data_IF_668974334121
#
_entry.id   IF_668974334121
#
_cell.length_a   1.000
_cell.length_b   1.000
_cell.length_c   1.000
_cell.angle_alpha   90.00
_cell.angle_beta   90.00
_cell.angle_gamma   90.00
#
_symmetry.space_group_name_H-M   'P 1'
#
loop_
_entity.id
_entity.type
_entity.pdbx_description
1 polymer ?
#
# COMPACT_ATOMS: atom_id res chain seq x y z
N UNK A 1 58.08 31.52 24.35
CA UNK A 1 56.70 31.44 23.99
C UNK A 1 56.11 31.27 22.57
N UNK A 2 55.92 30.03 22.42
CA UNK A 2 55.48 30.63 20.68
C UNK A 2 54.17 30.40 20.93
N UNK A 3 52.78 31.15 20.40
CA UNK A 3 51.36 30.74 20.67
C UNK A 3 50.97 29.56 19.69
N UNK A 4 50.28 28.62 19.65
CA UNK A 4 49.80 28.11 18.98
C UNK A 4 48.18 28.54 19.14
N UNK A 5 47.65 28.88 18.29
CA UNK A 5 45.90 28.99 17.84
C UNK A 5 45.56 28.23 17.47
N UNK A 6 44.35 27.87 18.34
CA UNK A 6 43.42 27.42 18.16
C UNK A 6 43.02 27.20 16.43
N UNK A 7 42.99 25.79 16.29
CA UNK A 7 42.97 25.26 14.57
C UNK A 7 41.72 25.35 14.95
N UNK A 8 40.36 26.25 14.87
CA UNK A 8 38.99 25.59 14.22
C UNK A 8 39.06 24.54 13.13
N UNK A 9 38.84 23.38 13.59
CA UNK A 9 38.25 22.26 12.71
C UNK A 9 37.12 22.25 12.76
N UNK A 10 36.79 23.21 11.67
CA UNK A 10 35.26 23.03 10.80
C UNK A 10 34.88 21.96 10.27
N UNK A 11 33.89 21.27 10.87
CA UNK A 11 33.91 20.23 10.89
C UNK A 11 32.50 20.09 9.73
N UNK A 12 32.70 21.08 8.49
CA UNK A 12 32.04 20.61 7.34
C UNK A 12 31.20 19.26 7.24
N UNK A 13 29.66 19.15 7.50
CA UNK A 13 28.93 18.10 7.95
C UNK A 13 28.95 17.66 6.03
N UNK A 14 29.13 16.79 5.80
CA UNK A 14 29.17 16.43 4.60
C UNK A 14 28.18 15.88 3.68
N UNK A 15 27.55 16.68 3.74
CA UNK A 15 25.20 16.06 3.26
C UNK A 15 26.10 15.52 1.80
N UNK A 16 25.78 14.12 2.00
CA UNK A 16 25.76 13.48 1.01
C UNK A 16 24.44 13.98 0.24
N UNK A 17 24.75 14.14 -1.20
CA UNK A 17 24.00 14.44 -2.13
C UNK A 17 22.95 13.44 -2.24
N UNK A 18 21.26 13.69 -2.31
CA UNK A 18 20.90 12.20 -2.04
C UNK A 18 21.15 12.00 -4.01
N UNK A 19 21.44 10.57 -3.69
CA UNK A 19 21.39 9.69 -4.76
C UNK A 19 20.32 9.74 -5.69
N UNK A 20 20.38 10.47 -6.91
CA UNK A 20 19.78 10.43 -7.74
C UNK A 20 19.16 9.10 -8.38
N UNK A 21 18.55 8.34 -7.91
CA UNK A 21 18.22 7.02 -7.80
C UNK A 21 17.43 7.30 -9.21
N UNK A 22 18.36 6.89 -10.53
CA UNK A 22 17.74 6.57 -11.93
C UNK A 22 16.36 5.60 -11.88
N UNK A 23 15.18 6.18 -12.58
CA UNK A 23 13.77 5.61 -12.63
C UNK A 23 13.69 4.21 -13.16
N UNK A 24 14.89 3.63 -13.69
CA UNK A 24 15.33 2.15 -14.19
C UNK A 24 15.76 1.27 -13.12
N UNK A 25 16.10 2.22 -12.10
CA UNK A 25 16.54 0.77 -10.79
C UNK A 25 15.26 0.45 -9.82
N UNK A 26 13.74 1.12 -10.17
CA UNK A 26 12.54 0.73 -9.16
C UNK A 26 12.28 0.12 -10.00
N UNK A 27 11.58 0.09 -11.56
CA UNK A 27 11.05 -0.98 -12.04
C UNK A 27 11.84 -2.87 -11.81
N UNK A 28 13.01 -2.61 -11.36
CA UNK A 28 13.37 -4.40 -11.14
C UNK A 28 13.27 -4.07 -9.31
N UNK A 29 12.41 -3.54 -8.47
CA UNK A 29 12.59 -3.75 -7.06
C UNK A 29 11.42 -4.77 -6.71
N UNK A 30 11.81 -5.78 -6.21
CA UNK A 30 10.84 -6.87 -5.89
C UNK A 30 9.06 -6.65 -5.46
N UNK A 31 9.72 -4.89 -4.46
CA UNK A 31 8.30 -4.69 -3.99
C UNK A 31 7.00 -3.87 -4.92
N UNK A 32 7.33 -3.30 -6.46
CA UNK A 32 7.28 -2.85 -7.66
C UNK A 32 6.82 -4.29 -8.04
N UNK A 33 7.23 -5.43 -8.28
CA UNK A 33 7.03 -6.54 -9.09
C UNK A 33 5.95 -7.31 -8.60
N UNK A 34 5.88 -6.89 -7.09
CA UNK A 34 4.85 -8.18 -6.48
C UNK A 34 3.28 -7.74 -6.29
N UNK A 35 3.31 -5.87 -6.47
CA UNK A 35 2.13 -5.21 -6.78
C UNK A 35 1.14 -5.38 -7.98
N UNK A 36 0.75 -6.63 -8.41
CA UNK A 36 -0.01 -6.32 -9.10
C UNK A 36 -1.41 -6.40 -9.04
N UNK A 37 -1.89 -6.00 -10.02
CA UNK A 37 -4.10 -6.05 -9.78
C UNK A 37 -4.19 -7.29 -9.34
N UNK A 38 -5.11 -7.39 -8.32
CA UNK A 38 -5.54 -7.97 -7.41
C UNK A 38 -4.71 -8.67 -6.06
N UNK A 39 -3.30 -7.93 -6.20
CA UNK A 39 -2.45 -8.60 -5.38
C UNK A 39 -2.78 -8.17 -3.97
N UNK A 40 -2.94 -8.99 -3.25
CA UNK A 40 -3.27 -8.55 -1.72
C UNK A 40 -1.56 -8.39 -0.30
N UNK A 41 -2.06 -7.15 -0.34
CA UNK A 41 -0.99 -6.73 0.86
C UNK A 41 -1.26 -6.01 2.28
N UNK A 42 -0.37 -5.91 3.10
CA UNK A 42 -1.05 -5.10 4.18
C UNK A 42 -0.40 -3.89 4.18
N UNK A 43 -0.72 -2.90 5.24
CA UNK A 43 -0.60 -1.64 4.92
C UNK A 43 -0.86 -1.37 7.00
N UNK A 44 0.11 -0.15 7.25
CA UNK A 44 -0.16 -0.26 8.58
C UNK A 44 -1.45 0.70 8.65
N UNK A 45 -1.95 0.16 10.17
CA UNK A 45 -3.62 0.43 10.10
C UNK A 45 -3.77 2.16 10.27
N UNK A 46 -2.35 2.78 10.71
CA UNK A 46 -2.47 4.31 11.15
C UNK A 46 -2.46 4.71 10.01
N UNK A 47 -1.95 4.43 8.79
CA UNK A 47 -2.08 4.83 7.08
C UNK A 47 -3.03 5.33 6.77
N UNK A 48 -4.25 4.57 6.91
CA UNK A 48 -5.55 4.11 6.41
C UNK A 48 -6.62 4.95 6.44
N UNK A 49 -6.68 6.09 5.88
CA UNK A 49 -7.94 6.92 5.78
C UNK A 49 -9.14 6.32 5.57
N UNK A 50 -10.72 6.54 6.38
CA UNK A 50 -11.91 5.83 5.64
C UNK A 50 -12.42 7.10 5.34
N UNK A 51 -11.88 8.75 5.42
CA UNK A 51 -12.53 10.15 5.17
C UNK A 51 -12.77 10.30 6.73
N UNK A 52 -14.05 11.51 6.67
CA UNK A 52 -14.30 12.09 8.00
C UNK A 52 -14.72 10.73 9.01
N UNK A 53 -14.86 9.55 8.74
CA UNK A 53 -15.14 8.42 9.59
C UNK A 53 -14.38 8.06 10.34
N UNK A 54 -14.06 8.44 12.03
CA UNK A 54 -13.50 8.15 12.99
C UNK A 54 -13.56 6.80 13.08
N UNK A 55 -12.74 5.99 13.56
CA UNK A 55 -13.21 4.53 13.95
C UNK A 55 -12.05 3.93 14.91
N UNK A 56 -12.37 3.50 15.68
CA UNK A 56 -11.50 2.29 16.60
C UNK A 56 -10.26 1.60 15.48
N UNK A 57 -9.17 1.60 16.22
CA UNK A 57 -8.51 1.22 15.50
C UNK A 57 -8.68 -0.37 14.58
N UNK A 58 -8.18 -0.50 13.66
CA UNK A 58 -7.90 -2.13 13.40
C UNK A 58 -7.80 -3.00 14.97
N UNK A 59 -7.60 -3.52 15.17
CA UNK A 59 -7.55 -4.56 16.08
C UNK A 59 -5.70 -5.08 16.20
N UNK A 60 -5.72 -5.64 14.71
CA UNK A 60 -4.26 -6.16 13.96
C UNK A 60 -3.44 -4.70 13.64
N UNK A 61 -2.80 -4.70 14.38
CA UNK A 61 -1.64 -3.09 14.10
C UNK A 61 -1.70 -3.08 12.15
N UNK A 62 -2.14 -4.25 11.68
CA UNK A 62 -1.97 -3.79 9.75
C UNK A 62 -3.21 -4.11 9.27
N UNK A 63 -3.98 -3.35 8.13
CA UNK A 63 -5.22 -3.72 7.89
C UNK A 63 -4.79 -4.23 5.74
N UNK A 64 -5.08 -5.35 5.80
CA UNK A 64 -5.04 -6.11 4.48
C UNK A 64 -5.92 -5.17 3.23
N UNK A 65 -5.24 -5.38 2.36
CA UNK A 65 -6.13 -4.38 0.51
C UNK A 65 -5.68 -4.94 -0.04
N UNK A 66 -6.39 -4.67 -1.26
CA UNK A 66 -5.50 -5.25 -2.56
C UNK A 66 -5.83 -4.09 -3.43
N UNK A 67 -4.26 -4.14 -4.02
CA UNK A 67 -4.32 -3.57 -5.32
C UNK A 67 -5.17 -3.39 -6.68
N UNK A 68 -5.67 -2.10 -6.83
CA UNK A 68 -6.41 -2.25 -7.83
C UNK A 68 -5.71 -1.69 -9.45
N UNK A 69 -4.41 -0.51 -8.92
CA UNK A 69 -3.87 0.14 -9.70
C UNK A 69 -2.54 -0.22 -9.45
N UNK A 70 -1.73 -0.94 -10.17
CA UNK A 70 0.12 -1.70 -9.57
C UNK A 70 0.86 0.01 -9.47
N UNK A 71 1.66 -0.10 -9.13
CA UNK A 71 2.72 1.34 -9.77
C UNK A 71 3.69 1.02 -10.96
N UNK A 72 3.54 2.37 -11.65
CA UNK A 72 4.39 2.20 -12.81
C UNK A 72 4.88 3.75 -12.90
N UNK A 73 5.87 4.09 -14.01
CA UNK A 73 6.16 5.45 -14.37
C UNK A 73 5.23 6.41 -14.01
N UNK A 74 3.88 5.80 -15.14
CA UNK A 74 2.86 6.42 -15.08
C UNK A 74 2.31 7.48 -13.90
N UNK A 75 1.99 6.62 -12.56
CA UNK A 75 1.98 6.51 -11.13
C UNK A 75 2.68 7.25 -10.33
N UNK A 76 3.77 7.50 -10.74
CA UNK A 76 4.86 8.01 -10.54
C UNK A 76 5.43 7.10 -9.22
N UNK A 77 5.05 5.22 -9.68
CA UNK A 77 5.69 4.08 -8.65
C UNK A 77 4.46 4.60 -6.96
N UNK A 78 3.61 4.72 -7.25
CA UNK A 78 2.33 4.52 -6.73
C UNK A 78 1.34 4.08 -7.08
N UNK A 79 1.00 2.70 -6.49
CA UNK A 79 -0.02 1.83 -5.74
C UNK A 79 -1.68 2.62 -5.50
N UNK A 80 -2.53 2.05 -6.19
CA UNK A 80 -3.87 2.50 -5.95
C UNK A 80 -4.22 1.04 -4.97
N UNK A 81 -5.24 1.19 -3.95
CA UNK A 81 -5.32 0.33 -3.15
C UNK A 81 -6.69 0.33 -2.04
N UNK A 82 -7.13 -0.95 -2.13
CA UNK A 82 -8.51 -0.53 -1.09
C UNK A 82 -8.02 -1.43 -0.08
N UNK A 83 -8.89 -1.14 0.92
CA UNK A 83 -9.31 -1.35 2.26
C UNK A 83 -9.90 -2.60 2.70
N UNK A 84 -9.36 -3.67 3.22
CA UNK A 84 -10.39 -4.67 3.95
C UNK A 84 -10.59 -4.28 5.42
N UNK A 85 -11.95 -4.92 5.19
CA UNK A 85 -12.39 -4.78 7.00
C UNK A 85 -13.29 -6.10 7.36
N UNK A 86 -13.29 -6.86 8.51
CA UNK A 86 -13.77 -7.68 9.02
C UNK A 86 -15.44 -7.41 9.01
N UNK A 87 -15.84 -6.09 9.29
CA UNK A 87 -17.10 -5.34 9.31
C UNK A 87 -17.58 -6.14 8.07
N UNK A 88 -18.18 -6.75 7.91
CA UNK A 88 -19.07 -7.41 6.12
C UNK A 88 -20.54 -7.18 6.67
N UNK A 89 -21.32 -7.26 7.60
CA UNK A 89 -22.59 -6.75 7.49
C UNK A 89 -23.10 -5.81 7.29
N UNK A 90 -24.05 -5.61 6.43
CA UNK A 90 -24.92 -4.49 5.75
C UNK A 90 -23.92 -3.51 5.14
N UNK A 91 -23.27 -3.95 4.49
CA UNK A 91 -22.13 -3.35 3.37
C UNK A 91 -23.02 -3.17 1.59
N UNK A 92 -22.41 -2.22 1.16
CA UNK A 92 -23.45 -2.14 -0.35
C UNK A 92 -22.46 -2.78 -1.14
N UNK A 93 -23.04 -4.22 -1.69
CA UNK A 93 -22.49 -4.95 -2.93
C UNK A 93 -21.89 -4.41 -4.08
N UNK A 94 -22.45 -3.05 -4.03
CA UNK A 94 -21.84 -2.73 -5.36
C UNK A 94 -20.85 -2.04 -5.01
N UNK A 95 -19.74 -1.45 -4.04
CA UNK A 95 -19.17 -1.06 -3.70
C UNK A 95 -17.95 -1.66 -2.44
N UNK A 96 -18.68 -3.09 -2.91
CA UNK A 96 -17.67 -3.85 -1.82
C UNK A 96 -17.84 -5.23 -2.69
N UNK A 97 -16.07 -5.92 -2.55
CA UNK A 97 -15.80 -7.23 -2.52
C UNK A 97 -15.72 -7.93 -2.01
N UNK A 98 -16.28 -9.00 -1.44
CA UNK A 98 -16.30 -9.75 -0.42
C UNK A 98 -15.68 -11.06 -1.07
N UNK A 99 -14.64 -11.22 0.24
CA UNK A 99 -13.62 -12.95 0.54
C UNK A 99 -14.11 -13.63 1.14
N UNK A 100 -14.30 -15.00 1.07
CA UNK A 100 -14.93 -16.17 2.23
C UNK A 100 -13.92 -16.65 2.71
N UNK A 101 -13.58 -16.49 4.15
CA UNK A 101 -12.32 -17.09 4.60
C UNK A 101 -11.70 -18.48 3.85
N UNK A 102 -10.40 -18.37 3.69
CA UNK A 102 -9.98 -19.44 2.95
C UNK A 102 -9.73 -19.68 1.51
N UNK A 103 -10.28 -18.39 0.66
CA UNK A 103 -10.33 -17.79 -0.28
C UNK A 103 -9.05 -16.90 -0.16
N UNK A 104 -8.17 -16.85 -1.02
CA UNK A 104 -6.71 -16.18 -1.42
C UNK A 104 -6.00 -15.98 -0.19
N UNK A 105 -6.05 -17.52 0.88
CA UNK A 105 -5.43 -17.58 2.43
C UNK A 105 -5.70 -16.16 3.29
N UNK A 106 -7.07 -15.66 2.97
CA UNK A 106 -7.62 -15.14 4.05
C UNK A 106 -8.17 -15.60 5.10
N UNK A 107 -8.04 -15.62 6.35
CA UNK A 107 -8.67 -16.14 7.63
C UNK A 107 -9.52 -15.97 8.22
N UNK A 108 -10.11 -14.94 7.18
CA UNK A 108 -11.60 -14.70 8.01
C UNK A 108 -12.82 -14.10 6.68
N UNK A 109 -13.65 -14.04 7.05
CA UNK A 109 -14.37 -13.28 5.78
C UNK A 109 -14.52 -12.03 5.96
N UNK A 110 -14.14 -11.78 4.52
CA UNK A 110 -13.37 -9.86 4.65
C UNK A 110 -13.70 -9.11 3.50
N UNK A 111 -14.11 -8.08 3.68
CA UNK A 111 -15.30 -6.58 2.97
C UNK A 111 -14.10 -5.87 2.26
N UNK A 112 -13.21 -5.74 1.24
CA UNK A 112 -12.88 -5.17 0.79
C UNK A 112 -13.37 -3.89 -0.18
N UNK A 113 -13.47 -2.77 0.53
CA UNK A 113 -14.02 -1.37 0.62
C UNK A 113 -13.55 -0.65 -0.86
N UNK A 114 -14.30 -0.29 -1.90
CA UNK A 114 -13.83 0.04 -2.82
C UNK A 114 -13.60 1.64 -3.10
N UNK A 115 -14.74 1.97 -2.60
CA UNK A 115 -15.02 3.63 -2.21
C UNK A 115 -13.82 4.19 -1.07
N UNK A 116 -13.26 3.64 -0.52
CA UNK A 116 -11.90 4.12 0.65
C UNK A 116 -10.73 3.59 -0.12
N UNK A 117 -10.63 3.53 -1.92
CA UNK A 117 -9.45 3.65 -2.22
C UNK A 117 -8.76 4.62 -1.98
N UNK A 118 -6.99 3.99 -2.23
CA UNK A 118 -6.01 5.21 -1.61
C UNK A 118 -4.99 4.83 -2.49
N UNK A 119 -3.82 5.89 -2.80
CA UNK A 119 -2.49 5.83 -3.34
C UNK A 119 -1.71 5.63 -2.19
N UNK A 120 -0.51 4.97 -2.60
CA UNK A 120 0.40 4.36 -1.40
C UNK A 120 1.77 4.74 -2.35
N UNK A 121 2.69 4.95 -1.98
CA UNK A 121 4.19 4.66 -2.44
C UNK A 121 4.37 3.43 -2.56
N UNK A 122 5.43 2.61 -3.19
CA UNK A 122 4.99 0.54 -3.55
C UNK A 122 5.52 0.51 -2.29
N UNK A 123 6.93 1.08 -1.75
CA UNK A 123 7.34 0.76 -0.63
C UNK A 123 6.74 1.19 1.08
N UNK A 124 5.39 1.41 0.81
CA UNK A 124 4.76 1.74 2.24
C UNK A 124 4.11 0.25 2.25
N UNK A 125 3.17 -0.89 1.02
CA UNK A 125 2.61 -1.94 1.23
C UNK A 125 3.79 -3.06 1.49
N UNK A 126 3.55 -3.91 2.79
CA UNK A 126 4.16 -5.65 2.48
C UNK A 126 4.15 -5.62 1.51
N UNK A 127 4.87 -6.90 1.67
CA UNK A 127 5.05 -8.42 0.76
C UNK A 127 4.12 -8.73 0.46
N UNK A 128 3.56 -9.06 -0.83
CA UNK A 128 2.26 -10.24 -1.38
C UNK A 128 2.20 -11.23 -0.02
N UNK A 129 0.80 -10.98 0.14
CA UNK A 129 0.15 -11.98 1.00
C UNK A 129 -0.77 -12.55 0.34
N UNK A 130 -1.01 -12.28 -0.50
CA UNK A 130 -2.19 -13.25 -1.67
C UNK A 130 -2.38 -12.79 -2.68
N UNK A 131 -3.18 -13.47 -3.72
CA UNK A 131 -3.92 -13.21 -5.40
C UNK A 131 -5.33 -13.30 -4.67
N UNK A 132 -6.46 -12.76 -5.38
CA UNK A 132 -7.45 -12.89 -5.67
C UNK A 132 -7.92 -14.00 -6.33
N UNK A 133 -8.77 -14.88 -6.57
CA UNK A 133 -9.28 -15.90 -7.26
C UNK A 133 -9.30 -15.44 -8.57
N UNK A 134 -9.74 -15.99 -10.04
CA UNK A 134 -9.93 -15.57 -10.84
C UNK A 134 -11.51 -14.77 -11.39
N UNK A 135 -12.29 -15.44 -10.36
CA UNK A 135 -13.87 -15.24 -10.67
C UNK A 135 -13.84 -13.83 -9.38
N UNK A 136 -12.73 -13.84 -8.53
CA UNK A 136 -12.66 -12.28 -7.69
C UNK A 136 -12.28 -11.12 -8.26
N UNK A 137 -11.59 -11.50 -9.33
CA UNK A 137 -10.62 -10.36 -10.46
C UNK A 137 -11.61 -10.14 -11.37
N UNK A 138 -12.38 -10.62 -12.00
CA UNK A 138 -13.34 -10.42 -12.71
C UNK A 138 -14.55 -8.92 -12.04
N UNK A 139 -14.85 -10.11 -10.74
CA UNK A 139 -15.92 -9.52 -10.02
C UNK A 139 -15.46 -8.08 -9.46
N UNK A 140 -13.86 -8.07 -9.44
CA UNK A 140 -13.47 -6.09 -9.10
C UNK A 140 -13.21 -5.65 -10.65
N UNK A 141 -13.18 -6.08 -11.77
CA UNK A 141 -12.59 -5.41 -12.46
C UNK A 141 -14.46 -4.52 -12.98
N UNK A 142 -15.20 -5.05 -12.81
CA UNK A 142 -16.66 -5.14 -12.84
C UNK A 142 -17.29 -4.19 -12.21
N UNK A 143 -16.92 -4.07 -10.72
CA UNK A 143 -17.12 -3.30 -9.93
C UNK A 143 -16.31 -1.84 -10.23
N UNK A 144 -15.42 -1.68 -10.52
CA UNK A 144 -14.34 -0.47 -11.06
C UNK A 144 -14.93 0.28 -12.58
N UNK A 145 -15.11 -1.03 -13.41
CA UNK A 145 -15.84 -0.18 -14.40
C UNK A 145 -17.00 0.49 -14.87
N UNK A 146 -17.90 0.20 -13.12
CA UNK A 146 -19.32 1.04 -13.30
C UNK A 146 -19.15 2.02 -12.11
N UNK A 147 -18.23 2.33 -11.85
CA UNK A 147 -17.84 3.57 -10.83
C UNK A 147 -17.55 4.73 -11.34
#
# INVERSE_FOLDING_TARGET
MKYFDEDEILFEKIRRKPKELRYSDKTADPAVLEQVFGSGHLVDDSKVSFGQIERDDFKESKRPGIVITPPSEETAFETEWIPGTGAVKNRNEELTLFLDSGQGKVKKKTAFLIQYRQYYKYFTLSSRVFMLPADKLRELELKLNNL
#
